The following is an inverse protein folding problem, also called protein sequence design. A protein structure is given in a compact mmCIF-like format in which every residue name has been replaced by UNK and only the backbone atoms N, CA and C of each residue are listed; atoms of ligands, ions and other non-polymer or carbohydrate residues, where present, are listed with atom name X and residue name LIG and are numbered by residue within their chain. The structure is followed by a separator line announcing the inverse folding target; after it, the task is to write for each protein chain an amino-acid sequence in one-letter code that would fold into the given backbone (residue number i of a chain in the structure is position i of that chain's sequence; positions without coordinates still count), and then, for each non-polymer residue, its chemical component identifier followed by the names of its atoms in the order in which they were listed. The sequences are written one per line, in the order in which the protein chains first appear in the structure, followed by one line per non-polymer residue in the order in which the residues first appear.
data_IF_746446976194
#
_entry.id   IF_746446976194
#
_cell.length_a   1.000
_cell.length_b   1.000
_cell.length_c   1.000
_cell.angle_alpha   90.00
_cell.angle_beta   90.00
_cell.angle_gamma   90.00
#
_symmetry.space_group_name_H-M   'P 1'
#
loop_
_entity.id
_entity.type
_entity.pdbx_description
1 polymer ?
#
# COMPACT_ATOMS: atom_id res chain seq x y z
N UNK A 1 -0.29 -6.78 -3.39
CA UNK A 1 -0.01 -6.26 -2.51
C UNK A 1 -1.11 -6.62 -1.13
N UNK A 2 -0.38 -6.09 0.22
CA UNK A 2 -1.39 -6.52 1.15
C UNK A 2 -2.23 -4.63 1.21
N UNK A 3 -2.93 -5.11 2.01
CA UNK A 3 -3.86 -4.28 2.40
C UNK A 3 -3.40 -2.94 3.46
N UNK A 4 -2.73 -2.99 3.98
CA UNK A 4 -1.65 -2.15 4.87
C UNK A 4 -1.25 -0.82 3.66
N UNK A 5 -0.34 -1.56 2.95
CA UNK A 5 0.33 -0.77 1.54
C UNK A 5 -0.61 -0.21 0.58
N UNK A 6 -1.70 -0.81 0.37
CA UNK A 6 -2.51 -0.40 -0.24
C UNK A 6 -3.45 0.98 0.05
N UNK A 7 -3.84 0.83 1.43
CA UNK A 7 -4.39 2.09 2.15
C UNK A 7 -3.45 3.61 2.26
N UNK A 8 -1.70 2.78 2.60
CA UNK A 8 -1.11 4.17 2.62
C UNK A 8 -0.97 4.72 0.60
N UNK A 9 -0.71 4.09 0.07
CA UNK A 9 -0.96 4.45 -1.68
C UNK A 9 -2.15 5.10 -1.58
N UNK A 10 -3.15 4.68 -1.79
CA UNK A 10 -4.62 5.19 -1.52
C UNK A 10 -4.85 6.71 -1.11
N UNK A 11 -4.31 7.02 0.49
CA UNK A 11 -4.08 8.01 1.32
C UNK A 11 -3.09 8.85 0.42
N UNK A 12 -1.72 8.70 0.37
CA UNK A 12 -1.02 9.49 -0.60
C UNK A 12 -1.38 10.31 -1.55
N UNK A 13 -2.16 9.68 -2.75
CA UNK A 13 -3.15 10.00 -3.62
C UNK A 13 -4.03 11.33 -3.43
N UNK A 14 -4.39 11.46 -2.32
CA UNK A 14 -5.41 11.90 -1.98
C UNK A 14 -5.32 12.60 -0.85
N UNK A 15 -4.20 13.20 -0.17
CA UNK A 15 -3.83 13.89 0.82
C UNK A 15 -4.57 15.60 1.03
N UNK A 16 -5.46 15.78 -0.10
CA UNK A 16 -5.98 17.19 -0.52
C UNK A 16 -7.38 17.25 0.27
N UNK A 17 -7.64 15.52 0.84
CA UNK A 17 -8.91 15.88 1.53
C UNK A 17 -8.70 15.54 2.80
N UNK A 18 -9.05 16.32 3.87
CA UNK A 18 -8.66 16.73 5.39
C UNK A 18 -8.94 15.41 6.12
N UNK A 19 -10.21 14.60 5.69
CA UNK A 19 -10.27 13.12 6.69
C UNK A 19 -9.48 11.96 6.05
N UNK A 20 -8.87 12.51 4.65
CA UNK A 20 -7.85 11.14 4.34
C UNK A 20 -6.65 11.66 5.68
N UNK A 21 -6.39 12.63 4.90
CA UNK A 21 -5.04 13.52 6.23
C UNK A 21 -5.37 13.07 7.51
N UNK A 22 -5.78 13.58 7.91
CA UNK A 22 -6.74 13.22 9.75
C UNK A 22 -6.27 11.85 9.62
N UNK A 23 -6.70 11.16 8.92
CA UNK A 23 -6.40 9.43 9.58
C UNK A 23 -4.81 8.84 8.89
N UNK A 24 -4.97 9.71 7.74
CA UNK A 24 -3.17 8.82 7.21
C UNK A 24 -2.07 9.02 8.18
N UNK A 25 -2.61 10.46 8.98
CA UNK A 25 -1.35 10.85 10.00
C UNK A 25 -2.00 10.16 11.09
N UNK A 26 -3.44 9.66 11.60
CA UNK A 26 -3.70 8.91 12.65
C UNK A 26 -2.80 7.62 12.47
N UNK A 27 -2.49 6.63 11.51
CA UNK A 27 -1.91 5.62 10.94
C UNK A 27 -0.58 5.84 11.34
N UNK A 28 0.64 6.63 10.87
CA UNK A 28 1.40 7.35 10.89
C UNK A 28 1.87 7.14 12.34
N UNK A 29 1.14 7.73 13.41
CA UNK A 29 0.92 8.17 14.70
C UNK A 29 1.20 7.07 15.39
N UNK A 30 -0.14 5.94 15.12
CA UNK A 30 -0.68 5.25 15.78
C UNK A 30 1.40 3.76 15.04
N UNK A 31 1.81 3.72 13.99
CA UNK A 31 2.82 3.15 13.97
C UNK A 31 3.87 3.44 14.29
N UNK A 32 3.99 5.23 14.87
CA UNK A 32 5.38 5.76 15.36
C UNK A 32 5.23 5.10 16.77
N UNK A 33 4.76 4.80 17.38
CA UNK A 33 4.16 4.67 19.01
C UNK A 33 4.19 3.19 19.14
N UNK A 34 4.16 2.59 18.01
CA UNK A 34 4.37 0.97 18.12
C UNK A 34 5.20 0.35 18.46
N UNK A 35 6.02 0.66 17.11
CA UNK A 35 7.37 0.59 16.60
C UNK A 35 8.60 1.19 16.50
N UNK A 36 8.24 2.70 16.80
CA UNK A 36 9.12 3.35 16.89
C UNK A 36 9.52 4.61 15.81
N UNK A 37 10.02 5.84 15.66
CA UNK A 37 9.82 6.39 14.89
C UNK A 37 11.75 6.05 13.58
N UNK A 38 11.86 5.34 14.37
CA UNK A 38 13.40 5.12 13.88
C UNK A 38 13.07 3.04 12.77
N UNK A 39 11.96 2.80 13.50
CA UNK A 39 11.75 1.69 12.67
C UNK A 39 11.67 1.75 10.81
N UNK A 40 11.96 0.50 10.68
CA UNK A 40 11.72 0.59 8.90
C UNK A 40 10.38 0.49 8.33
N UNK A 41 9.54 0.35 8.85
CA UNK A 41 8.14 0.55 8.90
C UNK A 41 7.53 1.86 8.75
N UNK A 42 8.52 3.04 9.65
CA UNK A 42 8.25 4.21 9.84
C UNK A 42 8.87 4.68 8.63
N UNK A 43 9.76 4.37 8.46
CA UNK A 43 11.05 5.19 7.37
C UNK A 43 10.30 4.78 6.24
N UNK A 44 9.62 4.12 5.72
CA UNK A 44 8.95 3.63 4.41
C UNK A 44 7.65 4.24 4.43
N UNK A 45 6.62 4.80 5.30
CA UNK A 45 5.82 5.26 5.10
C UNK A 45 6.12 6.59 4.77
N UNK A 46 7.16 7.53 5.19
CA UNK A 46 7.48 8.63 5.01
C UNK A 46 8.10 8.81 3.78
N UNK A 47 9.43 7.74 3.41
CA UNK A 47 9.95 7.72 1.94
C UNK A 47 8.68 7.75 1.19
N UNK A 48 7.74 6.75 1.06
CA UNK A 48 6.51 7.18 0.32
C UNK A 48 5.84 8.30 0.25
N UNK A 49 5.53 9.23 1.43
CA UNK A 49 5.01 10.16 1.31
C UNK A 49 5.51 11.12 0.38
N UNK A 50 7.04 11.25 0.25
CA UNK A 50 8.15 12.08 -0.57
C UNK A 50 8.14 11.43 -1.73
N UNK A 51 7.52 9.83 -2.22
CA UNK A 51 8.11 8.98 -3.29
C UNK A 51 7.18 7.81 -3.56
N UNK A 52 5.99 8.49 -3.79
CA UNK A 52 4.68 7.69 -3.80
C UNK A 52 4.64 6.44 -4.64
N UNK A 53 4.97 6.90 -5.79
CA UNK A 53 5.69 6.21 -7.11
C UNK A 53 6.82 5.32 -6.97
N UNK A 54 7.49 5.12 -5.78
CA UNK A 54 8.73 4.38 -5.84
C UNK A 54 8.24 3.01 -5.23
N UNK A 55 8.54 1.65 -6.28
CA UNK A 55 8.38 0.51 -6.09
C UNK A 55 9.05 0.02 -4.97
N UNK A 56 10.25 0.08 -4.78
CA UNK A 56 11.23 -0.55 -3.92
C UNK A 56 10.63 0.27 -2.58
N UNK A 57 9.75 1.34 -2.33
CA UNK A 57 9.45 2.04 -0.70
C UNK A 57 8.15 0.86 -0.75
N UNK A 58 7.36 0.44 -1.66
CA UNK A 58 6.23 -0.08 -1.27
C UNK A 58 7.07 -1.58 -0.45
N UNK A 59 7.70 -2.29 -1.66
CA UNK A 59 7.90 -3.70 -1.06
C UNK A 59 8.60 -3.67 0.17
N UNK A 60 9.56 -2.86 0.98
CA UNK A 60 10.25 -2.50 2.19
C UNK A 60 8.99 -1.77 3.22
N UNK A 61 7.79 -1.22 2.66
CA UNK A 61 6.74 -1.25 3.37
C UNK A 61 6.09 -2.50 3.52
N UNK A 62 6.06 -3.28 3.03
CA UNK A 62 5.10 -4.69 2.95
C UNK A 62 5.75 -5.84 3.38
N UNK A 63 7.35 -5.87 3.35
CA UNK A 63 7.94 -6.49 3.75
C UNK A 63 8.11 -6.35 5.48
N UNK A 64 8.40 -4.55 5.86
CA UNK A 64 8.49 -4.44 7.27
C UNK A 64 6.71 -4.46 7.97
N UNK A 65 5.67 -4.38 7.74
CA UNK A 65 4.25 -4.25 8.04
C UNK A 65 4.33 -5.98 8.35
N UNK A 66 4.69 -6.68 7.48
CA UNK A 66 4.22 -8.34 7.22
C UNK A 66 5.50 -8.61 8.88
N UNK A 67 7.06 -8.27 8.60
CA UNK A 67 7.56 -8.80 9.69
C UNK A 67 7.55 -8.17 11.39
N UNK A 68 7.09 -7.08 11.33
CA UNK A 68 6.09 -6.32 12.46
C UNK A 68 4.94 -6.81 13.10
N UNK A 69 4.14 -7.71 12.29
CA UNK A 69 3.07 -8.18 12.40
C UNK A 69 1.79 -7.41 12.83
N UNK A 70 2.06 -6.10 11.60
CA UNK A 70 0.79 -4.88 11.75
C UNK A 70 -0.62 -5.31 11.16
N UNK A 71 -0.25 -6.33 10.37
CA UNK A 71 -1.61 -7.10 9.63
C UNK A 71 -2.43 -7.78 10.79
N UNK A 72 -1.99 -8.40 11.98
CA UNK A 72 -2.02 -8.88 13.11
C UNK A 72 -2.74 -8.00 14.63
N UNK A 73 -2.20 -6.45 14.40
CA UNK A 73 -2.18 -5.69 15.15
C UNK A 73 -3.90 -5.17 15.19
N UNK A 74 -5.13 -5.63 16.10
CA UNK A 74 -6.02 -5.14 15.34
C UNK A 74 -6.11 -3.47 15.90
N UNK A 75 -5.64 -2.39 16.79
CA UNK A 75 -5.29 -1.07 16.34
C UNK A 75 -4.99 -0.63 15.30
N UNK A 76 -3.74 -1.27 14.34
CA UNK A 76 -3.21 -0.71 13.32
C UNK A 76 -4.41 -0.98 12.29
N UNK A 77 -4.82 -2.26 12.17
CA UNK A 77 -6.11 -2.91 10.91
C UNK A 77 -7.26 -1.88 11.33
N UNK A 78 -7.66 -0.91 12.57
CA UNK A 78 -8.68 -0.53 12.51
C UNK A 78 -8.42 0.70 12.01
N UNK A 79 -6.83 1.27 12.25
CA UNK A 79 -6.82 2.33 11.61
C UNK A 79 -6.83 2.70 10.27
N UNK A 80 -6.13 1.97 9.88
CA UNK A 80 -5.93 1.38 8.22
C UNK A 80 -7.01 1.55 7.48
N UNK A 81 -8.58 0.35 8.63
CA UNK A 81 -9.77 0.89 7.45
C UNK A 81 -10.15 1.35 7.58
N UNK A 82 -10.19 2.44 8.90
CA UNK A 82 -10.67 4.18 9.05
C UNK A 82 -10.23 4.77 7.75
N UNK A 83 -8.92 4.97 7.89
CA UNK A 83 -8.50 5.04 6.42
C UNK A 83 -8.82 4.91 4.60
N UNK A 84 -8.64 3.95 4.59
CA UNK A 84 -9.55 3.28 3.43
C UNK A 84 -11.23 3.98 3.32
N UNK A 85 -11.67 4.01 4.71
CA UNK A 85 -13.09 4.10 4.39
C UNK A 85 -13.60 5.62 3.86
N UNK A 86 -12.25 6.51 4.45
CA UNK A 86 -12.18 7.89 4.17
C UNK A 86 -12.08 8.22 2.99
N UNK A 87 -10.74 7.37 2.42
CA UNK A 87 -10.81 7.32 0.89
C UNK A 87 -11.61 6.63 -0.25
N UNK A 88 -12.70 6.01 0.88
CA UNK A 88 -13.74 5.20 -0.82
C UNK A 88 -14.67 6.59 -0.08
N UNK A 89 -15.30 7.01 0.83
CA UNK A 89 -16.39 8.28 0.85
C UNK A 89 -16.10 9.22 -0.35
N UNK A 90 -14.98 9.15 -0.76
CA UNK A 90 -14.49 10.11 -1.97
C UNK A 90 -15.14 9.78 -2.88
N UNK A 91 -15.55 10.99 -4.15
CA UNK A 91 -16.41 10.59 -5.61
C UNK A 91 -14.95 10.02 -5.62
N UNK A 92 -15.10 8.47 -6.25
CA UNK A 92 -13.82 8.25 -7.23
C UNK A 92 -13.08 7.51 -6.23
N UNK A 93 -12.74 7.46 -4.91
CA UNK A 93 -11.99 6.93 -4.09
C UNK A 93 -11.84 5.33 -3.84
N UNK A 94 -13.20 4.78 -4.12
CA UNK A 94 -13.02 3.03 -3.93
C UNK A 94 -12.42 2.52 -5.55
N UNK A 95 -12.72 3.46 -6.83
CA UNK A 95 -11.72 3.03 -7.78
C UNK A 95 -10.05 3.54 -7.82
N UNK A 96 -9.79 4.52 -7.31
CA UNK A 96 -8.46 4.71 -7.19
C UNK A 96 -7.75 3.56 -6.12
N UNK A 97 -8.47 3.08 -5.10
CA UNK A 97 -8.11 2.05 -4.73
C UNK A 97 -8.08 0.37 -4.96
N UNK A 98 -9.22 0.05 -6.33
CA UNK A 98 -9.05 -0.65 -7.16
C UNK A 98 -7.57 -0.46 -8.37
N UNK A 99 -7.69 0.76 -8.58
CA UNK A 99 -6.66 0.87 -9.63
C UNK A 99 -5.26 0.46 -9.26
N UNK A 100 -5.03 0.62 -7.64
CA UNK A 100 -3.58 0.72 -7.06
C UNK A 100 -3.57 -1.05 -6.97
N UNK A 101 -4.32 -2.02 -6.55
CA UNK A 101 -4.72 -3.09 -5.92
C UNK A 101 -4.22 -3.94 -7.07
N UNK A 102 -4.33 -3.33 -8.65
CA UNK A 102 -4.53 -3.76 -9.28
C UNK A 102 -2.94 -3.19 -10.67
N UNK A 103 -2.03 -2.31 -10.27
CA UNK A 103 -1.54 -2.26 -10.62
C UNK A 103 -0.44 -2.78 -10.79
N UNK A 104 -0.43 -3.27 -9.27
CA UNK A 104 0.73 -4.07 -8.79
C UNK A 104 0.70 -5.68 -10.13
N UNK A 105 -1.05 -6.44 -10.93
CA UNK A 105 -1.02 -7.41 -11.31
C UNK A 105 -0.38 -7.08 -12.67
N UNK A 106 0.19 -5.93 -13.30
CA UNK A 106 0.62 -5.29 -14.86
C UNK A 106 1.74 -5.12 -14.68
N UNK A 107 2.65 -5.48 -13.89
CA UNK A 107 4.02 -4.67 -13.42
C UNK A 107 5.05 -5.66 -13.43
N UNK A 108 4.98 -7.18 -13.80
CA UNK A 108 6.01 -8.15 -13.84
C UNK A 108 5.78 -8.43 -15.55
N UNK A 109 6.50 -7.77 -16.40
CA UNK A 109 6.56 -7.97 -17.23
C UNK A 109 7.85 -9.25 -17.76
N UNK A 110 7.35 -10.74 -17.13
CA UNK A 110 7.88 -11.56 -17.15
C UNK A 110 6.93 -12.94 -17.64
N UNK A 111 6.10 -12.04 -18.31
CA UNK A 111 5.71 -13.03 -19.78
C UNK A 111 7.06 -13.50 -20.50
N UNK A 112 7.41 -14.55 -20.76
CA UNK A 112 7.45 -15.41 -21.56
C UNK A 112 6.06 -16.03 -21.25
N UNK A 113 4.88 -15.55 -22.03
CA UNK A 113 4.14 -15.98 -22.42
C UNK A 113 4.54 -16.46 -24.06
N UNK A 114 5.17 -17.84 -24.46
CA UNK A 114 5.50 -17.94 -25.75
C UNK A 114 4.43 -18.77 -25.70
N UNK A 115 2.86 -18.26 -25.94
CA UNK A 115 1.88 -19.60 -26.69
C UNK A 115 2.14 -19.49 -27.77
N UNK A 116 3.51 -20.17 -28.69
CA UNK A 116 3.33 -21.00 -29.64
C UNK A 116 3.43 -22.40 -29.85
N UNK A 117 2.50 -23.07 -30.27
CA UNK A 117 1.94 -24.10 -30.21
C UNK A 117 3.73 -24.57 -31.22
N UNK A 118 4.63 -25.77 -29.98
CA UNK A 118 5.35 -26.37 -30.49
C UNK A 118 4.85 -27.74 -31.61
N UNK A 119 4.90 -27.23 -32.67
CA UNK A 119 4.74 -28.54 -33.54
C UNK A 119 5.87 -28.92 -33.13
N UNK A 120 6.54 -30.11 -32.98
CA UNK A 120 7.59 -30.88 -33.26
C UNK A 120 7.49 -31.88 -34.43
N UNK A 121 7.45 -31.20 -35.99
CA UNK A 121 7.33 -32.44 -36.66
C UNK A 121 8.58 -32.97 -37.12
N UNK A 122 9.00 -34.49 -36.66
CA UNK A 122 9.94 -34.86 -37.21
C UNK A 122 10.22 -35.33 -38.29
#
# INVERSE_FOLDING_TARGET
MDIFTSAIMAALGNLGVKAVGDAYEGVKALVQRKFGADHKMTKAIEELEQEPDSDGWKLVLQEAAKKAGADKDAEIMKAVQALLDAVKAQPGGEKAIQQIINQQVSGSGHIFSGSGNVTVTK
#
